data_IF_231934955941
#
_entry.id   IF_231934955941
#
_cell.length_a   1.000
_cell.length_b   1.000
_cell.length_c   1.000
_cell.angle_alpha   90.00
_cell.angle_beta   90.00
_cell.angle_gamma   90.00
#
_symmetry.space_group_name_H-M   'P 1'
#
loop_
_entity.id
_entity.type
_entity.pdbx_description
1 polymer ?
#
# COMPACT_ATOMS: atom_id res chain seq x y z
N UNK A 1 -5.12 14.33 -9.59
CA UNK A 1 -3.87 14.71 -9.23
C UNK A 1 -3.40 14.43 -10.21
N UNK A 2 -2.09 14.89 -10.14
CA UNK A 2 -0.99 14.46 -11.23
C UNK A 2 0.39 13.85 -10.78
N UNK A 3 1.20 13.29 -11.56
CA UNK A 3 2.63 13.08 -11.41
C UNK A 3 3.17 14.34 -10.59
N UNK A 4 3.43 15.34 -11.24
CA UNK A 4 4.29 16.44 -10.33
C UNK A 4 3.84 16.85 -9.13
N UNK A 5 2.54 17.08 -9.56
CA UNK A 5 1.88 17.76 -8.30
C UNK A 5 1.85 16.79 -7.05
N UNK A 6 1.61 15.32 -7.36
CA UNK A 6 1.92 14.58 -5.91
C UNK A 6 3.42 14.40 -5.51
N UNK A 7 4.54 14.75 -6.77
CA UNK A 7 5.58 14.95 -6.18
C UNK A 7 5.85 15.85 -5.30
N UNK A 8 5.37 17.30 -5.86
CA UNK A 8 5.36 18.87 -5.15
C UNK A 8 4.74 18.66 -3.49
N UNK A 9 3.68 17.86 -3.46
CA UNK A 9 3.32 17.90 -2.29
C UNK A 9 4.00 16.80 -1.46
N UNK A 10 4.54 15.95 -2.19
CA UNK A 10 5.60 15.22 -0.83
C UNK A 10 6.49 15.59 -0.72
N UNK A 11 7.22 16.07 -0.96
CA UNK A 11 8.84 17.07 -0.93
C UNK A 11 8.64 17.85 -0.07
N UNK A 12 6.94 18.99 0.34
CA UNK A 12 6.96 19.72 0.75
C UNK A 12 7.05 19.34 2.49
N UNK A 13 7.93 19.42 3.11
CA UNK A 13 8.23 18.88 4.43
C UNK A 13 7.65 19.98 5.27
N UNK A 14 7.77 21.47 5.08
CA UNK A 14 6.86 22.33 6.04
C UNK A 14 5.90 22.08 5.56
N UNK A 15 4.98 21.87 4.91
CA UNK A 15 3.76 21.72 4.73
C UNK A 15 2.91 20.44 5.85
N UNK A 16 3.71 19.57 5.83
CA UNK A 16 3.46 18.40 6.43
C UNK A 16 3.76 18.36 8.01
N UNK A 17 5.01 19.15 8.43
CA UNK A 17 4.81 19.82 9.68
C UNK A 17 3.99 20.33 10.07
N UNK A 18 3.27 20.96 9.22
CA UNK A 18 2.29 22.38 9.81
C UNK A 18 0.95 21.69 9.70
N UNK A 19 0.76 20.36 8.69
CA UNK A 19 -0.26 19.29 8.84
C UNK A 19 -0.54 18.51 10.12
N UNK A 20 0.81 18.30 10.70
CA UNK A 20 1.02 17.43 11.70
C UNK A 20 0.75 15.98 10.98
N UNK A 21 -0.67 15.27 12.41
CA UNK A 21 -1.01 14.51 11.88
C UNK A 21 -2.71 14.53 12.55
N UNK A 22 -2.96 15.86 12.02
CA UNK A 22 -4.29 15.74 12.58
C UNK A 22 -5.34 14.83 10.96
N UNK A 23 -4.83 15.19 10.06
CA UNK A 23 -5.36 13.97 8.75
C UNK A 23 -5.36 12.47 9.10
N UNK A 24 -4.32 12.18 9.90
CA UNK A 24 -4.03 10.49 9.79
C UNK A 24 -5.04 10.48 10.83
N UNK A 25 -5.06 11.13 11.95
CA UNK A 25 -6.02 10.75 13.20
C UNK A 25 -7.58 10.63 13.00
N UNK A 26 -7.73 11.96 12.13
CA UNK A 26 -9.00 12.25 11.90
C UNK A 26 -9.42 10.52 11.37
N UNK A 27 -8.46 10.51 10.17
CA UNK A 27 -8.78 8.54 9.59
C UNK A 27 -9.44 8.00 11.02
N UNK A 28 -8.08 7.67 11.13
CA UNK A 28 -8.03 6.25 12.18
C UNK A 28 -9.24 6.83 12.89
N UNK A 29 -9.78 7.59 13.05
CA UNK A 29 -10.79 7.92 14.39
C UNK A 29 -12.80 8.08 13.30
N UNK A 30 -12.23 8.55 12.30
CA UNK A 30 -13.45 8.51 11.83
C UNK A 30 -14.21 7.34 11.05
N UNK A 31 -12.76 6.63 10.28
CA UNK A 31 -12.81 5.25 9.31
C UNK A 31 -12.54 3.94 9.79
N UNK A 32 -11.69 4.21 10.79
CA UNK A 32 -11.62 2.84 11.54
C UNK A 32 -11.95 2.75 12.61
N UNK A 33 -12.74 3.81 13.51
CA UNK A 33 -13.36 2.95 14.68
C UNK A 33 -12.36 3.57 15.90
N UNK A 34 -11.40 4.65 15.69
CA UNK A 34 -10.42 4.81 17.17
C UNK A 34 -9.58 3.81 16.96
N UNK A 35 -8.78 4.10 17.91
CA UNK A 35 -7.43 3.25 18.92
C UNK A 35 -7.35 3.26 20.19
N UNK A 36 -7.96 1.63 20.29
CA UNK A 36 -7.92 1.52 22.05
C UNK A 36 -6.52 1.79 22.88
N UNK A 37 -5.32 1.61 22.34
CA UNK A 37 -4.16 2.18 23.21
C UNK A 37 -4.21 3.60 23.36
N UNK A 38 -4.59 4.54 22.58
CA UNK A 38 -4.90 5.80 22.81
C UNK A 38 -6.16 6.20 23.59
N UNK A 39 -6.99 5.59 23.45
CA UNK A 39 -8.12 5.99 23.84
C UNK A 39 -8.61 5.33 25.56
N UNK A 40 -7.80 4.15 25.21
CA UNK A 40 -7.96 3.10 26.91
C UNK A 40 -9.57 3.01 26.80
N UNK A 41 -10.10 3.53 27.94
CA UNK A 41 -11.59 2.84 28.54
C UNK A 41 -12.47 3.34 27.95
N UNK A 42 -12.28 4.80 27.30
CA UNK A 42 -13.69 5.50 26.31
C UNK A 42 -13.70 4.43 24.91
N UNK A 43 -12.66 3.85 24.70
CA UNK A 43 -13.04 3.04 23.70
C UNK A 43 -14.10 2.25 23.36
N UNK A 44 -15.20 2.24 22.62
CA UNK A 44 -16.12 1.70 22.16
C UNK A 44 -16.02 0.51 21.33
N UNK A 45 -15.81 -0.91 22.20
CA UNK A 45 -15.88 -2.06 21.79
C UNK A 45 -16.88 -2.23 21.10
N UNK A 46 -18.21 -2.36 21.17
CA UNK A 46 -19.92 -2.66 20.41
C UNK A 46 -19.77 -2.06 19.48
N UNK A 47 -18.99 -1.02 18.66
CA UNK A 47 -19.11 -0.24 17.19
C UNK A 47 -17.41 -1.38 16.73
N UNK A 48 -17.02 -2.14 17.37
CA UNK A 48 -15.82 -2.58 16.39
C UNK A 48 -16.75 -3.56 14.75
N UNK A 49 -15.90 -3.85 14.11
CA UNK A 49 -16.36 -4.02 12.99
C UNK A 49 -15.25 -4.44 12.15
N UNK A 50 -14.32 -5.93 12.44
CA UNK A 50 -13.89 -5.92 11.31
C UNK A 50 -13.36 -6.30 10.00
N UNK A 51 -14.28 -6.81 9.09
CA UNK A 51 -14.48 -6.50 8.02
C UNK A 51 -14.66 -5.06 7.44
N UNK A 52 -15.31 -4.45 8.00
CA UNK A 52 -15.57 -2.52 7.63
C UNK A 52 -14.10 -2.12 7.49
N UNK A 53 -13.11 -2.34 8.83
CA UNK A 53 -11.94 -1.71 8.60
C UNK A 53 -11.04 -2.10 7.87
N UNK A 54 -11.12 -3.53 7.58
CA UNK A 54 -10.30 -4.21 6.59
C UNK A 54 -11.01 -3.83 5.02
N UNK A 55 -11.98 -3.67 4.70
CA UNK A 55 -12.06 -2.35 3.39
C UNK A 55 -11.43 -1.34 3.51
N UNK A 56 -11.99 -0.45 4.68
CA UNK A 56 -11.34 0.97 4.07
C UNK A 56 -9.68 1.33 4.47
N UNK A 57 -9.24 0.06 4.84
CA UNK A 57 -7.59 0.02 4.71
C UNK A 57 -7.24 -0.52 3.40
N UNK A 58 -8.28 -1.48 3.19
CA UNK A 58 -7.72 -1.76 1.46
C UNK A 58 -7.96 -0.49 0.73
N UNK A 59 -8.86 0.50 0.60
CA UNK A 59 -9.53 1.51 -0.27
C UNK A 59 -8.04 2.57 -0.33
N UNK A 60 -7.15 2.46 0.98
CA UNK A 60 -5.96 3.18 1.06
C UNK A 60 -4.64 2.54 0.66
N UNK A 61 -4.93 0.98 -0.07
CA UNK A 61 -3.59 0.36 -0.15
C UNK A 61 -3.09 -0.04 0.85
N UNK A 62 -3.26 -0.39 2.22
CA UNK A 62 -2.83 -1.04 3.41
C UNK A 62 -3.25 -2.09 3.64
N UNK A 63 -3.02 -3.20 2.77
CA UNK A 63 -3.57 -4.66 3.05
C UNK A 63 -2.94 -4.97 4.61
N UNK A 64 -4.10 -5.31 5.32
CA UNK A 64 -3.80 -5.86 6.45
C UNK A 64 -4.03 -7.73 6.63
N UNK A 65 -3.55 -8.12 7.25
CA UNK A 65 -3.28 -9.86 6.91
C UNK A 65 -3.58 -10.43 5.72
N UNK A 66 -4.37 -10.01 5.00
CA UNK A 66 -4.40 -10.54 3.52
C UNK A 66 -4.60 -9.36 2.25
N UNK A 67 -3.53 -10.00 1.04
CA UNK A 67 -4.11 -9.29 -0.03
C UNK A 67 -4.93 -9.93 -0.80
N UNK A 68 -5.87 -9.04 -1.92
CA UNK A 68 -7.00 -9.36 -2.72
C UNK A 68 -6.24 -8.17 -4.01
N UNK A 69 -6.19 -9.22 -4.70
CA UNK A 69 -5.82 -8.74 -6.24
C UNK A 69 -6.81 -9.87 -7.32
N UNK A 70 -6.75 -8.93 -8.35
CA UNK A 70 -7.07 -9.93 -9.66
C UNK A 70 -6.28 -10.30 -10.68
N UNK A 71 -6.13 -11.72 -10.57
CA UNK A 71 -5.12 -12.34 -11.59
C UNK A 71 -5.78 -12.80 -12.83
N UNK A 72 -4.92 -12.94 -13.95
CA UNK A 72 -4.91 -14.10 -14.70
C UNK A 72 -5.12 -15.58 -14.58
N UNK A 73 -5.94 -15.89 -14.84
CA UNK A 73 -6.89 -17.60 -13.88
C UNK A 73 -5.30 -18.45 -14.55
N UNK A 74 -5.03 -19.35 -13.72
CA UNK A 74 -4.01 -19.83 -13.76
C UNK A 74 -4.65 -21.19 -12.76
N UNK A 75 -5.79 -21.84 -13.27
CA UNK A 75 -6.12 -23.13 -12.96
C UNK A 75 -7.01 -23.21 -11.82
N UNK A 76 -8.06 -23.84 -11.92
CA UNK A 76 -9.21 -23.86 -11.24
C UNK A 76 -9.38 -24.96 -9.74
N UNK A 77 -9.45 -24.42 -8.36
CA UNK A 77 -9.79 -24.96 -7.55
C UNK A 77 -10.92 -24.51 -6.56
N UNK A 78 -11.70 -25.28 -6.40
CA UNK A 78 -12.70 -25.39 -5.53
C UNK A 78 -12.65 -25.86 -4.03
N UNK A 79 -13.00 -24.55 -2.84
CA UNK A 79 -12.80 -24.87 -1.78
C UNK A 79 -13.80 -24.32 -1.05
N UNK A 80 -14.24 -24.99 0.16
CA UNK A 80 -14.83 -24.72 1.34
C UNK A 80 -14.46 -24.99 2.55
N UNK A 81 -14.48 -24.19 3.65
CA UNK A 81 -13.69 -23.77 5.24
C UNK A 81 -13.33 -22.60 5.90
N UNK A 82 -13.51 -21.69 5.13
CA UNK A 82 -13.02 -20.60 6.47
C UNK A 82 -14.56 -19.71 7.04
N UNK A 83 -14.29 -19.82 8.46
CA UNK A 83 -14.80 -19.55 9.55
C UNK A 83 -15.12 -17.75 9.80
N UNK A 84 -14.50 -16.92 9.06
CA UNK A 84 -14.67 -15.66 8.64
C UNK A 84 -15.59 -15.70 7.10
N UNK A 85 -16.65 -15.03 7.33
CA UNK A 85 -17.42 -14.79 6.01
C UNK A 85 -16.31 -14.33 5.18
N UNK A 86 -15.68 -14.63 4.58
CA UNK A 86 -15.07 -14.33 3.44
C UNK A 86 -15.63 -13.83 2.20
N UNK A 87 -16.38 -14.46 1.50
CA UNK A 87 -17.52 -14.40 0.55
C UNK A 87 -17.66 -12.92 1.16
N UNK A 88 -18.87 -12.68 1.71
CA UNK A 88 -19.66 -12.03 2.75
C UNK A 88 -18.58 -10.33 1.84
N UNK A 89 -16.83 -10.81 2.92
CA UNK A 89 -16.04 -9.82 2.61
C UNK A 89 -15.80 -9.15 1.10
N UNK A 90 -15.12 -10.23 0.09
CA UNK A 90 -15.58 -10.14 -1.06
C UNK A 90 -16.52 -9.48 -1.70
N UNK A 91 -17.27 -9.97 -1.52
CA UNK A 91 -18.56 -9.05 -1.89
C UNK A 91 -19.16 -7.63 -2.15
N UNK A 92 -18.89 -7.18 -0.46
CA UNK A 92 -18.02 -5.84 0.08
C UNK A 92 -17.35 -5.39 -0.91
N UNK A 93 -16.16 -5.98 -0.92
CA UNK A 93 -14.78 -5.22 -1.89
C UNK A 93 -15.60 -5.05 -2.89
N UNK A 94 -15.41 -6.28 -3.63
CA UNK A 94 -16.14 -5.69 -4.92
C UNK A 94 -17.18 -5.04 -5.47
N UNK A 95 -18.05 -4.45 -4.80
CA UNK A 95 -19.26 -3.56 -4.64
C UNK A 95 -19.06 -2.26 -4.61
N UNK A 96 -17.57 -2.18 -4.19
CA UNK A 96 -16.73 -0.80 -3.81
C UNK A 96 -16.46 -0.26 -5.67
N UNK A 97 -16.02 -1.02 -6.28
CA UNK A 97 -16.02 -1.08 -7.87
C UNK A 97 -17.04 -1.19 -8.80
N UNK A 98 -18.74 -1.33 -8.04
CA UNK A 98 -19.71 -1.79 -8.96
C UNK A 98 -19.54 -3.06 -9.34
N UNK A 99 -18.92 -4.23 -8.96
CA UNK A 99 -18.83 -5.29 -9.66
C UNK A 99 -19.63 -6.09 -8.79
N UNK A 100 -20.55 -7.06 -9.22
CA UNK A 100 -21.37 -7.67 -8.40
C UNK A 100 -20.57 -9.19 -8.67
N UNK A 101 -20.60 -9.91 -7.39
CA UNK A 101 -19.94 -11.28 -7.44
C UNK A 101 -20.93 -12.06 -6.81
N UNK A 102 -21.40 -13.10 -8.25
CA UNK A 102 -21.86 -14.35 -8.20
C UNK A 102 -21.69 -15.94 -7.27
N UNK A 103 -22.51 -16.47 -7.16
CA UNK A 103 -21.92 -17.37 -6.43
C UNK A 103 -21.41 -18.71 -7.38
N UNK A 104 -21.08 -17.82 -8.90
CA UNK A 104 -20.34 -19.09 -9.99
C UNK A 104 -19.03 -18.46 -10.18
N UNK A 105 -18.66 -17.04 -9.30
CA UNK A 105 -17.51 -16.82 -9.19
C UNK A 105 -16.16 -17.53 -9.17
N UNK A 106 -15.31 -17.37 -9.76
CA UNK A 106 -13.80 -18.20 -9.40
C UNK A 106 -13.05 -17.34 -8.76
N UNK A 107 -13.01 -18.30 -7.67
CA UNK A 107 -12.08 -17.19 -6.16
C UNK A 107 -10.63 -17.91 -6.45
N UNK A 108 -9.36 -17.53 -6.79
CA UNK A 108 -8.32 -18.46 -6.87
C UNK A 108 -7.68 -18.08 -5.78
N UNK A 109 -7.77 -18.95 -4.87
CA UNK A 109 -6.33 -19.18 -3.21
C UNK A 109 -5.32 -19.50 -3.44
N UNK A 110 -4.38 -18.21 -3.81
CA UNK A 110 -2.77 -18.88 -3.85
C UNK A 110 -2.24 -19.92 -2.44
N UNK A 111 -2.93 -19.35 -1.34
CA UNK A 111 -2.19 -19.34 -0.05
C UNK A 111 -3.40 -20.12 0.81
N UNK A 112 -3.99 -21.10 0.48
CA UNK A 112 -5.03 -21.66 1.65
C UNK A 112 -5.12 -22.07 2.63
N UNK A 113 -3.44 -22.70 3.03
CA UNK A 113 -3.40 -23.16 4.67
C UNK A 113 -3.45 -21.18 5.47
N UNK A 114 -2.98 -20.67 5.05
CA UNK A 114 -2.60 -19.23 5.40
C UNK A 114 -3.87 -18.94 6.21
N UNK A 115 -4.57 -18.74 4.98
CA UNK A 115 -6.32 -18.22 5.15
C UNK A 115 -7.15 -19.04 6.67
N UNK A 116 -6.98 -20.30 6.26
CA UNK A 116 -7.27 -21.02 7.20
C UNK A 116 -6.85 -20.67 8.64
N UNK A 117 -5.89 -20.78 8.70
CA UNK A 117 -4.89 -20.69 9.93
C UNK A 117 -5.05 -18.97 10.85
N UNK A 118 -5.07 -17.69 9.37
CA UNK A 118 -5.39 -16.43 9.84
C UNK A 118 -6.99 -16.46 10.40
N UNK A 119 -7.86 -17.17 9.68
CA UNK A 119 -9.08 -17.23 9.98
C UNK A 119 -9.58 -17.79 11.63
N UNK A 120 -8.72 -18.70 12.27
CA UNK A 120 -8.76 -19.45 13.13
C UNK A 120 -8.26 -18.44 14.22
N UNK A 121 -7.14 -17.55 13.93
CA UNK A 121 -6.77 -16.89 15.18
C UNK A 121 -7.49 -15.38 15.14
N UNK A 122 -8.09 -14.88 14.02
CA UNK A 122 -9.26 -13.93 14.05
C UNK A 122 -10.15 -13.90 14.69
N UNK A 123 -11.02 -15.38 14.61
CA UNK A 123 -12.17 -15.67 15.79
C UNK A 123 -11.83 -15.97 17.01
N UNK A 124 -10.54 -16.34 17.44
CA UNK A 124 -9.95 -16.16 18.95
C UNK A 124 -9.21 -15.09 19.87
N UNK A 125 -8.95 -14.36 18.80
CA UNK A 125 -8.59 -12.98 19.31
C UNK A 125 -9.74 -12.05 20.06
N UNK A 126 -9.36 -11.03 20.69
CA UNK A 126 -10.61 -10.33 20.76
C UNK A 126 -10.37 -9.05 19.91
N UNK A 127 -11.69 -8.29 19.92
CA UNK A 127 -11.67 -7.21 18.95
C UNK A 127 -10.54 -6.14 19.53
N UNK A 128 -10.51 -5.94 20.77
CA UNK A 128 -9.23 -4.80 21.49
C UNK A 128 -7.93 -5.21 20.89
N UNK A 129 -8.02 -6.44 20.84
CA UNK A 129 -6.50 -7.19 20.20
C UNK A 129 -5.99 -6.37 18.70
N UNK A 130 -7.02 -7.23 17.50
CA UNK A 130 -7.44 -7.36 16.64
C UNK A 130 -7.43 -5.31 15.80
N UNK A 131 -8.23 -4.78 16.99
CA UNK A 131 -8.19 -3.27 16.43
C UNK A 131 -6.82 -2.48 16.67
N UNK A 132 -6.36 -2.77 17.93
CA UNK A 132 -4.78 -1.95 17.91
C UNK A 132 -3.96 -2.93 16.79
N UNK A 133 -4.48 -3.84 16.21
CA UNK A 133 -3.25 -4.39 15.56
C UNK A 133 -3.34 -4.23 13.91
N UNK A 134 -5.07 -3.64 13.52
CA UNK A 134 -5.26 -3.43 12.17
C UNK A 134 -4.62 -1.60 12.05
N UNK A 135 -4.67 -0.80 13.43
CA UNK A 135 -4.40 0.49 13.37
C UNK A 135 -3.02 0.92 13.02
N UNK A 136 -2.52 -0.37 14.04
CA UNK A 136 -1.07 -0.03 14.26
C UNK A 136 -0.30 -0.74 12.63
N UNK A 137 -0.52 -1.51 12.18
CA UNK A 137 -0.24 -1.88 10.98
C UNK A 137 -0.45 -0.72 9.88
N UNK A 138 -1.36 -0.18 10.03
CA UNK A 138 -1.47 1.17 9.04
C UNK A 138 -0.67 2.30 9.72
N UNK A 139 -0.37 2.70 10.76
CA UNK A 139 0.15 3.39 11.29
C UNK A 139 1.97 3.47 10.97
N UNK A 140 2.32 2.20 11.07
CA UNK A 140 3.53 1.67 10.56
C UNK A 140 3.87 1.98 8.68
N UNK A 141 2.39 2.00 8.06
CA UNK A 141 2.54 1.75 6.49
C UNK A 141 2.82 3.45 6.34
N UNK A 142 1.89 4.48 7.08
CA UNK A 142 1.98 5.69 6.89
C UNK A 142 2.83 6.76 7.41
N UNK A 143 3.96 5.70 8.46
CA UNK A 143 5.10 6.79 9.20
C UNK A 143 6.41 7.60 7.90
N UNK A 144 6.40 7.17 6.87
CA UNK A 144 7.25 7.51 6.24
C UNK A 144 6.78 8.76 5.86
N UNK A 145 5.07 9.37 5.48
CA UNK A 145 4.50 10.09 5.41
C UNK A 145 4.37 11.26 6.58
N UNK A 146 4.77 11.28 7.67
CA UNK A 146 4.45 12.16 8.58
C UNK A 146 4.83 13.23 8.82
N UNK A 147 5.43 13.60 9.83
CA UNK A 147 6.19 14.99 10.51
C UNK A 147 7.44 14.07 10.86
N UNK A 148 8.46 14.77 10.53
CA UNK A 148 9.65 13.95 11.14
C UNK A 148 10.20 13.28 12.50
N UNK A 149 9.37 13.75 13.35
CA UNK A 149 9.45 13.31 14.46
C UNK A 149 9.05 11.73 14.28
N UNK A 150 8.11 11.32 13.45
CA UNK A 150 7.65 10.09 13.04
C UNK A 150 8.57 9.43 12.49
N UNK A 151 9.03 10.02 11.34
CA UNK A 151 10.10 9.61 10.78
C UNK A 151 11.31 9.02 11.13
N UNK A 152 11.88 10.21 12.05
CA UNK A 152 12.78 9.44 12.78
C UNK A 152 12.67 8.12 13.49
N UNK A 153 11.36 8.15 14.20
CA UNK A 153 11.46 6.71 14.93
C UNK A 153 11.35 5.93 14.12
N UNK A 154 10.32 5.74 12.76
CA UNK A 154 10.21 5.24 11.82
C UNK A 154 11.73 4.68 11.46
N UNK A 155 12.77 5.38 10.98
CA UNK A 155 14.08 5.31 10.76
C UNK A 155 14.95 4.55 12.07
N UNK A 156 14.89 4.58 12.84
CA UNK A 156 15.24 3.70 14.24
C UNK A 156 15.24 2.29 13.83
N UNK A 157 13.71 2.02 13.43
CA UNK A 157 13.36 0.49 13.32
C UNK A 157 13.73 -0.02 12.06
N UNK A 158 13.85 0.78 10.96
CA UNK A 158 14.52 0.36 9.67
C UNK A 158 15.86 0.18 9.50
N UNK A 159 16.66 1.10 10.66
CA UNK A 159 17.83 0.67 11.47
C UNK A 159 18.55 -0.63 11.58
N UNK A 160 17.63 -1.37 12.36
CA UNK A 160 17.78 -2.54 13.16
C UNK A 160 17.24 -3.48 12.27
N UNK A 161 15.74 -3.06 11.39
CA UNK A 161 15.21 -4.66 10.84
C UNK A 161 15.86 -4.47 9.46
N UNK A 162 16.26 -3.19 8.83
CA UNK A 162 16.91 -3.53 7.32
C UNK A 162 18.16 -3.19 7.33
N UNK A 163 18.82 -2.51 8.02
CA UNK A 163 20.37 -2.46 8.19
C UNK A 163 20.25 -0.90 7.47
N UNK A 164 19.35 -0.11 7.27
CA UNK A 164 19.15 1.44 6.61
C UNK A 164 19.89 2.08 7.78
N UNK A 165 21.03 2.69 7.59
CA UNK A 165 21.58 3.36 8.26
C UNK A 165 21.10 5.06 8.32
N UNK A 166 20.65 5.31 7.11
CA UNK A 166 20.89 6.79 6.86
C UNK A 166 19.53 7.38 6.36
N UNK A 167 18.45 8.35 6.55
CA UNK A 167 17.30 8.29 5.87
C UNK A 167 17.53 8.64 4.89
N UNK A 168 17.19 7.73 3.48
CA UNK A 168 16.90 8.60 2.28
C UNK A 168 16.20 10.24 1.99
N UNK A 169 17.31 10.66 1.13
CA UNK A 169 17.01 12.30 0.77
C UNK A 169 15.36 12.08 0.52
N UNK A 170 14.35 13.37 0.91
CA UNK A 170 12.64 13.40 0.48
C UNK A 170 12.49 13.48 -1.05
N UNK A 171 13.60 13.71 -1.86
CA UNK A 171 13.46 13.48 -3.20
C UNK A 171 13.38 12.66 -3.76
N UNK A 172 14.77 11.65 -3.20
CA UNK A 172 14.47 10.26 -3.48
C UNK A 172 12.93 9.26 -2.98
N UNK A 173 12.62 9.64 -1.74
CA UNK A 173 11.89 8.96 -1.27
C UNK A 173 10.07 9.08 -2.28
N UNK A 174 10.02 10.44 -2.34
CA UNK A 174 9.28 11.38 -3.19
C UNK A 174 9.19 10.54 -4.43
N UNK A 175 10.29 10.53 -5.01
CA UNK A 175 10.37 9.69 -6.58
C UNK A 175 9.91 8.41 -6.68
N UNK A 176 10.55 7.51 -5.60
CA UNK A 176 9.76 6.45 -5.64
C UNK A 176 8.30 6.02 -5.58
N UNK A 177 7.84 7.35 -4.79
CA UNK A 177 6.51 7.07 -3.97
C UNK A 177 5.71 7.30 -5.35
N UNK A 178 6.10 8.52 -6.23
CA UNK A 178 5.10 8.41 -7.08
C UNK A 178 5.18 7.97 -8.38
N UNK A 179 6.31 7.25 -8.65
CA UNK A 179 6.83 6.04 -9.57
C UNK A 179 5.62 4.77 -8.91
N UNK A 180 5.51 4.29 -8.02
CA UNK A 180 4.98 3.52 -7.55
C UNK A 180 3.41 3.26 -7.12
N UNK A 181 2.79 4.83 -7.30
CA UNK A 181 1.64 5.31 -7.74
C UNK A 181 0.95 5.67 -9.32
N UNK A 182 2.11 6.37 -9.95
CA UNK A 182 1.79 6.64 -11.01
C UNK A 182 2.56 6.16 -12.29
N UNK A 183 3.40 5.06 -12.29
CA UNK A 183 4.98 4.74 -12.83
C UNK A 183 4.80 5.01 -14.08
N UNK A 184 3.24 4.71 -14.97
CA UNK A 184 3.01 5.16 -16.27
C UNK A 184 3.45 6.28 -16.65
N UNK A 185 2.81 7.13 -15.72
CA UNK A 185 3.03 9.18 -15.90
C UNK A 185 4.44 9.35 -15.43
N UNK A 186 5.02 8.71 -14.83
CA UNK A 186 6.66 9.08 -14.66
C UNK A 186 7.27 8.17 -15.75
N UNK A 187 6.84 7.23 -16.20
CA UNK A 187 7.66 6.20 -17.42
C UNK A 187 7.70 7.59 -18.61
N UNK A 188 6.33 8.11 -19.15
CA UNK A 188 6.11 8.89 -19.74
C UNK A 188 7.40 10.18 -20.12
N UNK A 189 7.27 10.67 -18.74
CA UNK A 189 7.94 12.01 -18.35
C UNK A 189 10.00 11.38 -18.70
N UNK A 190 9.99 10.03 -18.53
CA UNK A 190 11.37 9.71 -18.57
C UNK A 190 11.82 9.82 -20.08
N UNK A 191 10.94 8.84 -20.94
CA UNK A 191 11.22 8.70 -21.99
C UNK A 191 10.90 10.04 -22.76
N UNK A 192 10.37 10.86 -22.60
CA UNK A 192 10.18 12.20 -23.39
C UNK A 192 11.53 12.63 -23.06
N UNK A 193 12.22 12.97 -21.99
CA UNK A 193 13.26 13.57 -21.56
C UNK A 193 14.94 12.38 -22.19
N UNK A 194 14.69 11.27 -21.62
CA UNK A 194 15.97 10.69 -21.91
C UNK A 194 16.09 9.41 -23.21
N UNK A 195 14.48 9.43 -24.33
CA UNK A 195 15.31 8.34 -24.88
C UNK A 195 14.91 9.36 -26.17
N UNK A 196 16.04 9.16 -27.05
CA UNK A 196 15.63 9.79 -28.50
C UNK A 196 14.77 8.53 -29.15
N UNK A 197 14.73 9.57 -30.48
CA UNK A 197 13.40 9.01 -31.19
C UNK A 197 13.51 7.41 -32.04
N UNK A 198 14.95 7.10 -32.05
CA UNK A 198 15.88 5.32 -32.44
C UNK A 198 15.37 4.37 -31.03
N UNK A 199 15.58 4.96 -29.69
CA UNK A 199 15.28 4.34 -28.33
C UNK A 199 13.99 3.73 -28.73
N UNK A 200 13.08 4.56 -28.80
CA UNK A 200 11.91 4.54 -28.54
C UNK A 200 11.39 3.59 -30.09
N UNK A 201 11.93 3.61 -31.45
CA UNK A 201 11.52 2.61 -32.17
C UNK A 201 12.07 1.23 -31.54
N UNK A 202 13.21 0.88 -30.62
CA UNK A 202 13.23 -0.35 -30.57
C UNK A 202 12.72 -1.00 -29.16
N UNK A 203 11.61 -0.08 -28.40
CA UNK A 203 10.85 -0.55 -27.74
C UNK A 203 9.88 -0.69 -27.78
N UNK A 204 9.31 -1.70 -28.56
CA UNK A 204 8.26 -2.49 -28.92
C UNK A 204 7.50 -3.46 -28.11
N UNK A 205 7.76 -4.06 -27.28
CA UNK A 205 6.84 -4.84 -25.77
C UNK A 205 7.35 -5.74 -26.18
N UNK A 206 8.24 -6.58 -27.10
CA UNK A 206 8.20 -8.15 -27.22
C UNK A 206 8.74 -8.38 -25.83
N UNK A 207 8.89 -8.28 -25.42
CA UNK A 207 9.67 -8.70 -23.90
C UNK A 207 11.17 -9.70 -24.27
N UNK A 208 11.54 -9.22 -25.31
CA UNK A 208 13.32 -9.25 -25.56
C UNK A 208 14.32 -9.10 -24.30
N UNK A 209 15.08 -10.31 -24.13
CA UNK A 209 16.38 -9.82 -23.39
C UNK A 209 16.71 -8.66 -23.36
N UNK A 210 17.22 -7.79 -24.03
CA UNK A 210 17.52 -6.51 -24.05
C UNK A 210 16.00 -5.89 -23.75
N UNK A 211 15.44 -5.56 -23.94
CA UNK A 211 13.80 -4.86 -23.46
C UNK A 211 14.14 -5.23 -22.12
N UNK A 212 13.92 -6.36 -21.37
CA UNK A 212 14.45 -6.57 -19.65
C UNK A 212 15.56 -5.98 -19.29
N UNK A 213 16.19 -5.93 -19.56
CA UNK A 213 17.86 -5.51 -19.73
C UNK A 213 17.90 -4.17 -19.56
N UNK A 214 17.18 -3.30 -20.19
CA UNK A 214 16.77 -1.69 -20.60
C UNK A 214 15.91 -1.09 -19.47
N UNK A 215 14.69 -2.27 -18.66
CA UNK A 215 13.55 -1.95 -17.80
C UNK A 215 14.37 -2.21 -16.71
N UNK A 216 14.80 -2.99 -16.40
CA UNK A 216 15.93 -2.74 -14.96
C UNK A 216 17.00 -1.77 -14.80
N UNK A 217 17.45 -1.58 -16.30
CA UNK A 217 18.82 -0.68 -15.92
C UNK A 217 18.48 0.64 -16.24
N UNK A 218 17.03 0.93 -16.69
CA UNK A 218 16.58 2.09 -16.91
C UNK A 218 16.08 3.08 -15.67
N UNK A 219 15.56 1.88 -14.62
CA UNK A 219 15.09 2.40 -13.70
C UNK A 219 16.67 2.69 -12.77
N UNK A 220 17.83 2.15 -13.16
CA UNK A 220 18.82 2.50 -12.16
C UNK A 220 19.60 3.65 -12.71
N UNK A 221 18.98 3.83 -13.94
CA UNK A 221 19.93 4.89 -14.79
C UNK A 221 19.10 6.54 -14.49
N UNK A 222 17.72 6.25 -14.17
CA UNK A 222 16.51 7.35 -13.69
C UNK A 222 17.04 7.68 -12.35
N UNK A 223 17.76 6.71 -11.58
CA UNK A 223 18.08 6.92 -10.08
C UNK A 223 19.01 8.04 -10.22
N UNK A 224 20.22 7.73 -11.09
CA UNK A 224 21.62 8.27 -11.25
C UNK A 224 21.70 10.10 -11.82
N UNK A 225 20.60 10.18 -12.58
CA UNK A 225 20.28 11.54 -13.34
C UNK A 225 19.83 12.77 -12.67
N UNK A 226 19.25 12.34 -11.47
CA UNK A 226 18.30 13.42 -10.15
C UNK A 226 19.75 13.85 -9.68
N UNK A 227 20.98 13.12 -9.20
CA UNK A 227 22.07 14.37 -8.75
C UNK A 227 22.67 15.55 -9.29
N UNK A 228 22.09 16.02 -11.09
CA UNK A 228 22.65 16.64 -11.65
C UNK A 228 21.68 17.93 -12.16
N UNK A 229 20.39 17.85 -11.47
CA UNK A 229 19.21 18.81 -11.00
C UNK A 229 19.44 20.32 -10.41
N UNK A 230 20.37 21.00 -10.48
CA UNK A 230 20.68 22.39 -9.79
C UNK A 230 20.27 23.12 -11.06
#
# INVERSE_FOLDING_TARGET
MNARRMYASCVDEDGIEAEGIDTILSFVNTELGGWPILQGSTWNNATFNFSRILLKLNEYWSSVLYNIGTQIDSKNSSFQGIRFDFLGYLREFYLLANITLLDTDIVTVSELEYLRNVSLIINQQSSLTLQNYMVWRFMMSQASNMPKHFRTIRQQFDKVFQGINTEPSRAIVCGEYVNNIMGFAVAKLYINEYFDQNARNQLNGEQTQGENIADNGGLKEAFFVRCSIR
#
